data_IF_915028284371
#
_entry.id   IF_915028284371
#
_cell.length_a   1.000
_cell.length_b   1.000
_cell.length_c   1.000
_cell.angle_alpha   90.00
_cell.angle_beta   90.00
_cell.angle_gamma   90.00
#
_symmetry.space_group_name_H-M   'P 1'
#
loop_
_entity.id
_entity.type
_entity.pdbx_description
1 polymer ?
#
# COMPACT_ATOMS: atom_id res chain seq x y z
N UNK A 1 0.29 17.33 -4.02
CA UNK A 1 0.99 15.49 -4.32
C UNK A 1 2.07 15.79 -4.74
N UNK A 2 2.92 15.09 -3.84
CA UNK A 2 4.02 14.42 -4.15
C UNK A 2 4.15 13.38 -5.06
N UNK A 3 4.86 13.39 -6.18
CA UNK A 3 4.74 12.17 -6.97
C UNK A 3 5.61 11.05 -6.29
N UNK A 4 6.16 9.76 -6.38
CA UNK A 4 6.35 9.15 -5.87
C UNK A 4 7.50 8.76 -7.34
N UNK A 5 8.81 7.95 -7.04
CA UNK A 5 9.83 7.79 -8.01
C UNK A 5 10.19 6.49 -8.22
N UNK A 6 9.81 5.47 -9.18
CA UNK A 6 10.61 4.43 -9.00
C UNK A 6 11.58 4.57 -10.27
N UNK A 7 12.43 3.79 -9.33
CA UNK A 7 14.05 3.88 -9.78
C UNK A 7 14.25 2.09 -9.73
N UNK A 8 13.92 2.17 -11.75
CA UNK A 8 14.63 0.48 -12.27
C UNK A 8 15.69 0.42 -12.41
N UNK A 9 16.53 -0.69 -11.96
CA UNK A 9 18.17 -1.18 -12.11
C UNK A 9 18.13 -2.40 -13.28
N UNK A 10 18.06 -2.32 -14.37
CA UNK A 10 18.68 -3.62 -15.29
C UNK A 10 19.20 -4.58 -14.35
N UNK A 11 18.90 -5.81 -14.52
CA UNK A 11 19.97 -7.09 -14.13
C UNK A 11 21.10 -6.77 -14.53
N UNK A 12 22.29 -6.64 -14.20
CA UNK A 12 23.88 -6.52 -15.18
C UNK A 12 24.23 -5.63 -15.37
N UNK A 13 23.23 -4.09 -15.62
CA UNK A 13 23.19 -2.76 -15.54
C UNK A 13 23.71 -1.91 -14.19
N UNK A 14 24.04 -0.81 -14.81
CA UNK A 14 24.69 0.26 -13.78
C UNK A 14 23.71 1.62 -13.80
N UNK A 15 22.93 1.51 -15.12
CA UNK A 15 22.10 2.66 -15.37
C UNK A 15 20.84 2.57 -14.52
N UNK A 16 20.49 3.44 -13.24
CA UNK A 16 19.36 3.21 -13.00
C UNK A 16 18.53 4.37 -14.40
N UNK A 17 17.14 3.51 -14.38
CA UNK A 17 16.45 4.32 -14.87
C UNK A 17 14.75 4.91 -13.99
N UNK A 18 14.36 6.00 -13.65
CA UNK A 18 13.62 7.03 -12.88
C UNK A 18 12.66 7.37 -13.93
N UNK A 19 11.46 7.08 -13.29
CA UNK A 19 10.14 7.12 -13.64
C UNK A 19 8.82 8.16 -12.24
N UNK A 20 8.78 8.78 -12.98
CA UNK A 20 7.52 9.56 -11.53
C UNK A 20 6.12 8.91 -12.20
N UNK A 21 6.01 8.32 -10.87
CA UNK A 21 4.46 7.15 -10.76
C UNK A 21 3.44 8.85 -10.21
N UNK A 22 2.17 8.40 -10.40
CA UNK A 22 1.03 9.38 -9.89
C UNK A 22 0.29 8.64 -9.34
N UNK A 23 -0.76 9.52 -8.29
CA UNK A 23 -1.61 8.42 -7.53
C UNK A 23 -2.23 7.60 -8.68
N UNK A 24 -3.20 6.22 -8.44
CA UNK A 24 -3.97 5.81 -9.05
C UNK A 24 -5.17 5.51 -7.62
N UNK A 25 -6.21 4.83 -7.75
CA UNK A 25 -7.14 4.28 -6.96
C UNK A 25 -6.36 3.51 -5.84
N UNK A 26 -7.51 4.22 -4.73
CA UNK A 26 -6.67 2.70 -3.63
C UNK A 26 -7.34 1.51 -3.72
N UNK A 27 -6.71 0.24 -3.50
CA UNK A 27 -7.10 -1.12 -3.40
C UNK A 27 -6.88 -1.83 -2.51
N UNK A 28 -7.92 -2.87 -2.29
CA UNK A 28 -7.39 -3.89 -0.87
C UNK A 28 -6.79 -5.18 -1.94
N UNK A 29 -5.57 -5.83 -1.38
CA UNK A 29 -5.31 -6.99 -1.85
C UNK A 29 -4.66 -7.85 -0.64
N UNK A 30 -5.38 -8.99 -0.38
CA UNK A 30 -4.85 -9.65 0.62
C UNK A 30 -5.68 -9.62 2.31
N UNK A 31 -6.54 -8.87 1.96
CA UNK A 31 -7.19 -7.65 2.71
C UNK A 31 -6.28 -6.66 3.28
N UNK A 32 -5.11 -6.02 3.00
CA UNK A 32 -4.20 -5.27 3.43
C UNK A 32 -5.28 -3.94 1.97
N UNK A 33 -5.15 -2.54 2.66
CA UNK A 33 -5.50 -1.46 1.82
C UNK A 33 -4.34 -0.53 1.36
N UNK A 34 -3.47 -0.92 -0.40
CA UNK A 34 -2.60 -0.26 -0.43
C UNK A 34 -3.48 0.87 -1.55
N UNK A 35 -2.24 1.46 -1.89
CA UNK A 35 -2.33 3.02 -2.69
C UNK A 35 -1.76 2.26 -4.35
N UNK A 36 -2.68 2.37 -5.11
CA UNK A 36 -1.97 2.14 -6.36
C UNK A 36 -0.96 3.57 -7.04
N UNK A 37 0.08 3.01 -7.82
CA UNK A 37 0.74 4.52 -8.33
C UNK A 37 1.50 3.63 -9.48
N UNK A 38 0.71 4.82 -10.36
CA UNK A 38 0.95 4.40 -12.50
C UNK A 38 1.70 5.53 -12.67
N UNK A 39 2.74 4.88 -14.00
CA UNK A 39 3.19 5.57 -14.79
C UNK A 39 3.20 4.98 -16.35
N UNK A 40 3.34 5.67 -17.25
CA UNK A 40 3.54 5.40 -18.71
C UNK A 40 4.30 6.19 -19.33
N UNK A 41 5.26 5.28 -19.77
CA UNK A 41 6.65 5.88 -21.02
C UNK A 41 6.13 5.40 -22.09
N UNK A 42 6.57 5.82 -23.33
CA UNK A 42 6.75 5.67 -24.61
C UNK A 42 7.95 4.89 -24.77
N UNK A 43 8.04 4.01 -24.55
CA UNK A 43 9.33 2.85 -25.09
C UNK A 43 10.26 3.15 -26.44
N UNK A 44 9.34 3.48 -27.23
CA UNK A 44 10.10 3.80 -29.03
C UNK A 44 9.72 3.06 -29.57
N UNK A 45 10.06 2.94 -31.00
CA UNK A 45 9.86 1.92 -31.87
C UNK A 45 10.63 0.85 -31.76
N UNK A 46 10.10 -0.29 -31.62
CA UNK A 46 10.73 -1.38 -31.52
C UNK A 46 10.57 -2.61 -32.79
N UNK A 47 11.32 -2.31 -33.81
CA UNK A 47 11.00 -3.13 -34.96
C UNK A 47 12.07 -1.85 -36.41
N UNK A 48 12.58 -2.92 -37.01
CA UNK A 48 13.20 -2.63 -38.20
C UNK A 48 11.56 -2.00 -39.02
N UNK A 49 11.68 -0.51 -40.19
CA UNK A 49 11.24 -0.01 -40.63
C UNK A 49 10.69 -1.19 -41.91
N UNK A 50 11.04 -2.14 -42.22
CA UNK A 50 10.68 -3.37 -42.94
C UNK A 50 10.65 -3.90 -42.05
N UNK A 51 9.52 -5.41 -42.71
CA UNK A 51 9.60 -6.45 -41.63
C UNK A 51 9.01 -7.40 -42.74
N UNK A 52 9.71 -9.15 -42.50
CA UNK A 52 8.92 -10.17 -43.16
C UNK A 52 8.54 -10.73 -42.57
N UNK A 53 7.15 -11.76 -43.21
CA UNK A 53 6.12 -12.33 -42.48
C UNK A 53 6.73 -13.08 -41.54
N UNK A 54 7.62 -13.87 -41.57
CA UNK A 54 8.38 -14.47 -40.97
C UNK A 54 8.95 -13.99 -39.47
N UNK A 55 9.42 -12.38 -40.01
CA UNK A 55 10.05 -11.86 -38.56
C UNK A 55 8.62 -11.12 -38.06
N UNK A 56 7.91 -10.94 -38.11
CA UNK A 56 6.60 -10.64 -37.95
C UNK A 56 5.75 -12.18 -37.44
N UNK A 57 5.80 -12.94 -37.64
CA UNK A 57 5.63 -14.39 -36.73
C UNK A 57 6.25 -14.47 -35.56
N UNK A 58 7.86 -14.54 -35.71
CA UNK A 58 8.80 -14.36 -34.44
C UNK A 58 8.63 -13.43 -33.33
N UNK A 59 8.25 -12.25 -33.90
CA UNK A 59 7.78 -11.49 -32.84
C UNK A 59 6.44 -11.39 -32.18
N UNK A 60 5.23 -12.05 -32.53
CA UNK A 60 4.04 -12.46 -31.92
C UNK A 60 3.93 -14.04 -31.88
N UNK A 61 4.90 -14.46 -31.27
CA UNK A 61 5.18 -15.67 -30.98
C UNK A 61 4.92 -17.21 -31.55
N UNK A 62 4.81 -16.27 -33.15
CA UNK A 62 4.43 -17.67 -33.62
C UNK A 62 3.37 -18.10 -34.28
N UNK A 63 2.35 -16.80 -34.30
CA UNK A 63 0.73 -16.84 -34.73
C UNK A 63 0.76 -15.75 -35.68
N UNK A 64 0.61 -15.86 -36.85
CA UNK A 64 0.27 -14.60 -37.99
C UNK A 64 -0.97 -13.82 -37.55
N UNK A 65 -0.80 -12.77 -37.00
CA UNK A 65 -1.82 -11.82 -36.86
C UNK A 65 -2.99 -12.03 -37.75
N UNK A 66 -4.43 -11.92 -37.30
CA UNK A 66 -5.78 -12.09 -37.84
C UNK A 66 -5.34 -11.43 -39.49
N UNK A 67 -5.79 -12.00 -40.99
CA UNK A 67 -5.92 -10.83 -41.97
C UNK A 67 -4.50 -10.59 -43.10
N UNK A 68 -3.83 -11.15 -42.25
CA UNK A 68 -2.67 -11.55 -42.95
C UNK A 68 -2.17 -13.33 -43.16
N UNK A 69 -1.59 -13.36 -43.95
CA UNK A 69 -1.95 -14.52 -44.98
C UNK A 69 -0.51 -14.81 -46.20
N UNK A 70 0.42 -15.91 -45.64
CA UNK A 70 1.48 -15.67 -46.26
C UNK A 70 1.13 -16.04 -48.32
N UNK A 71 0.04 -16.51 -48.23
CA UNK A 71 -0.51 -16.70 -49.68
C UNK A 71 -0.94 -15.69 -50.66
N UNK A 72 -1.72 -14.55 -49.68
CA UNK A 72 -2.14 -13.06 -50.02
C UNK A 72 -0.82 -11.82 -49.78
N UNK A 73 -0.27 -11.99 -48.64
CA UNK A 73 0.21 -11.08 -47.98
C UNK A 73 1.61 -11.42 -48.11
N UNK A 74 2.68 -11.71 -48.92
CA UNK A 74 3.81 -12.17 -48.98
C UNK A 74 4.84 -11.49 -47.64
N UNK A 75 4.96 -10.55 -48.00
CA UNK A 75 5.58 -9.17 -47.63
C UNK A 75 7.12 -9.13 -48.32
N UNK A 76 8.23 -8.07 -48.21
CA UNK A 76 8.32 -7.83 -46.94
C UNK A 76 6.88 -6.12 -46.94
N UNK A 77 6.90 -5.92 -45.40
CA UNK A 77 6.21 -4.95 -44.92
C UNK A 77 6.95 -3.71 -44.85
N UNK A 78 6.25 -2.18 -44.22
CA UNK A 78 6.53 -1.19 -44.66
C UNK A 78 6.35 -0.97 -42.53
N UNK A 79 6.81 -1.49 -41.69
CA UNK A 79 6.21 -1.38 -40.23
C UNK A 79 6.32 0.37 -39.62
N UNK A 80 5.34 0.72 -38.98
CA UNK A 80 5.72 1.86 -38.31
C UNK A 80 5.06 0.95 -36.60
N UNK A 81 6.16 1.78 -35.99
CA UNK A 81 6.27 0.78 -34.58
C UNK A 81 5.80 1.97 -33.68
N UNK A 82 5.01 0.88 -32.30
CA UNK A 82 4.56 2.32 -31.14
C UNK A 82 4.53 1.01 -30.27
N UNK A 83 5.32 1.46 -28.51
CA UNK A 83 4.97 0.77 -27.87
C UNK A 83 5.11 2.25 -26.53
N UNK A 84 4.27 0.83 -25.94
CA UNK A 84 3.86 2.03 -24.91
C UNK A 84 4.23 0.88 -23.35
N UNK A 85 5.00 1.52 -22.44
CA UNK A 85 4.96 0.97 -21.24
C UNK A 85 4.78 0.87 -20.00
N UNK A 86 3.70 0.34 -19.08
CA UNK A 86 2.88 0.71 -18.03
C UNK A 86 3.59 0.31 -16.90
N UNK A 87 4.21 1.27 -16.27
CA UNK A 87 4.44 0.42 -14.59
C UNK A 87 3.37 0.86 -13.57
N UNK A 88 3.19 -0.19 -12.49
CA UNK A 88 2.52 -0.47 -11.69
C UNK A 88 2.91 -0.66 -10.66
N UNK A 89 2.78 0.12 -9.52
CA UNK A 89 3.55 -0.37 -8.41
C UNK A 89 1.99 0.19 -7.07
N UNK A 90 1.92 -1.02 -6.05
CA UNK A 90 1.04 -1.37 -5.20
C UNK A 90 1.58 -0.39 -3.70
N UNK A 91 1.64 0.19 -3.46
CA UNK A 91 2.11 0.42 -2.06
C UNK A 91 1.38 0.83 -0.55
N UNK A 92 1.95 0.52 0.20
CA UNK A 92 1.10 0.97 1.58
C UNK A 92 2.01 1.67 2.59
N UNK A 93 2.07 3.30 3.21
CA UNK A 93 2.62 4.13 3.32
C UNK A 93 3.75 4.19 2.47
N UNK A 94 5.12 3.89 3.17
CA UNK A 94 6.31 3.93 2.35
C UNK A 94 6.61 2.53 2.35
N UNK A 95 6.00 1.62 2.29
CA UNK A 95 6.58 -0.02 1.99
C UNK A 95 5.81 -0.41 0.53
N UNK A 96 6.49 -0.90 -0.42
CA UNK A 96 6.17 -1.15 -1.56
C UNK A 96 5.55 -2.82 -1.31
N UNK A 97 4.80 -3.16 -1.75
CA UNK A 97 3.66 -4.42 -1.83
C UNK A 97 4.30 -5.56 -2.83
N UNK A 98 3.57 -5.00 -4.62
CA UNK A 98 3.72 -5.19 -5.73
C UNK A 98 4.34 -4.17 -6.44
N UNK A 99 5.31 -4.65 -7.74
CA UNK A 99 5.42 -3.78 -8.84
C UNK A 99 5.97 -4.90 -10.08
N UNK A 100 4.92 -4.03 -10.86
CA UNK A 100 5.88 -4.80 -12.47
C UNK A 100 5.72 -3.57 -13.55
N UNK A 101 6.02 -3.96 -14.78
CA UNK A 101 6.34 -3.07 -15.65
C UNK A 101 6.00 -4.13 -16.89
N UNK A 102 4.55 -3.80 -17.84
CA UNK A 102 4.13 -4.58 -19.00
C UNK A 102 3.46 -3.53 -19.98
N UNK A 103 4.34 -4.26 -21.31
CA UNK A 103 4.37 -3.06 -22.42
C UNK A 103 3.64 -3.47 -23.42
N UNK A 104 3.02 -2.75 -23.77
CA UNK A 104 2.42 -3.05 -25.19
C UNK A 104 2.71 -2.56 -26.60
N UNK A 105 2.84 -3.53 -27.48
CA UNK A 105 3.36 -3.10 -28.79
C UNK A 105 2.41 -3.05 -29.98
N UNK A 106 2.50 -2.68 -30.75
CA UNK A 106 1.69 -2.21 -31.99
C UNK A 106 2.61 -2.18 -33.18
N UNK A 107 1.95 -2.26 -34.24
CA UNK A 107 2.26 -1.96 -35.32
C UNK A 107 1.38 -1.51 -36.52
N UNK A 108 1.70 -0.23 -37.15
CA UNK A 108 0.92 -0.11 -38.33
C UNK A 108 1.60 -0.26 -39.73
N UNK A 109 1.28 -1.62 -40.20
CA UNK A 109 1.78 -2.56 -41.80
C UNK A 109 1.63 -1.62 -42.78
N UNK A 110 2.24 -1.63 -43.83
CA UNK A 110 1.58 -1.33 -45.18
C UNK A 110 2.92 -1.99 -46.58
N UNK A 111 1.91 -1.97 -47.28
CA UNK A 111 3.05 -2.79 -48.64
C UNK A 111 3.24 -4.29 -48.39
N UNK A 112 4.03 -5.20 -48.64
CA UNK A 112 3.62 -6.52 -49.01
C UNK A 112 2.70 -7.32 -49.35
N UNK A 113 1.80 -6.71 -49.86
CA UNK A 113 1.03 -7.68 -50.64
C UNK A 113 -0.65 -6.75 -50.08
N UNK A 114 -0.27 -5.66 -48.64
CA UNK A 114 -1.75 -5.45 -48.36
C UNK A 114 -2.43 -4.53 -48.99
N UNK A 115 -3.91 -4.55 -49.09
CA UNK A 115 -4.65 -3.69 -49.50
C UNK A 115 -4.44 -2.27 -49.20
N UNK A 116 -4.15 -1.77 -47.99
CA UNK A 116 -4.13 -0.93 -47.04
C UNK A 116 -3.60 -1.14 -45.94
N UNK A 117 -3.39 0.04 -44.75
CA UNK A 117 -2.76 -0.13 -43.68
C UNK A 117 -3.36 -0.60 -42.19
N UNK A 118 -2.65 -1.68 -42.32
CA UNK A 118 -2.96 -2.78 -40.79
C UNK A 118 -2.35 -2.46 -39.88
N UNK A 119 -3.33 -2.55 -38.63
CA UNK A 119 -2.65 -2.59 -37.15
C UNK A 119 -2.65 -3.29 -36.87
N UNK A 120 -1.76 -4.44 -35.96
CA UNK A 120 -1.16 -5.29 -35.66
C UNK A 120 -0.75 -5.39 -34.06
N UNK A 121 -1.12 -6.29 -33.18
CA UNK A 121 -0.69 -5.98 -31.85
C UNK A 121 0.53 -7.23 -31.78
N UNK A 122 1.54 -6.41 -30.90
CA UNK A 122 2.77 -7.71 -31.17
C UNK A 122 3.22 -8.41 -29.43
N UNK A 123 2.32 -8.35 -28.65
CA UNK A 123 2.27 -8.69 -27.55
C UNK A 123 3.32 -7.82 -26.67
N UNK A 124 3.80 -7.84 -25.38
CA UNK A 124 4.66 -7.73 -24.76
C UNK A 124 6.35 -7.38 -25.03
N UNK A 125 7.24 -6.95 -24.25
CA UNK A 125 8.75 -6.63 -24.81
C UNK A 125 9.52 -7.98 -23.49
N UNK A 126 10.31 -8.54 -24.33
CA UNK A 126 11.38 -8.71 -23.23
C UNK A 126 11.60 -8.80 -21.95
N UNK A 127 11.45 -7.09 -21.63
CA UNK A 127 11.85 -6.33 -20.75
C UNK A 127 10.58 -5.87 -19.66
N UNK A 128 9.82 -6.42 -20.54
CA UNK A 128 8.56 -6.86 -18.93
C UNK A 128 9.09 -7.63 -17.80
N UNK A 129 8.36 -6.97 -16.52
CA UNK A 129 8.88 -7.89 -15.43
C UNK A 129 7.54 -7.83 -14.47
N UNK A 130 7.62 -8.12 -13.31
CA UNK A 130 7.04 -8.78 -12.31
C UNK A 130 7.54 -8.43 -11.35
N UNK A 131 7.21 -8.25 -10.01
CA UNK A 131 7.54 -9.07 -8.25
C UNK A 131 6.85 -10.21 -8.25
N UNK A 132 7.43 -11.06 -7.64
CA UNK A 132 7.27 -12.33 -7.50
C UNK A 132 5.83 -12.88 -7.17
N UNK A 133 4.66 -13.14 -7.16
CA UNK A 133 4.03 -13.39 -6.13
C UNK A 133 3.56 -14.09 -4.71
N UNK A 134 4.43 -14.67 -5.13
CA UNK A 134 5.21 -15.36 -3.63
C UNK A 134 5.51 -13.95 -2.30
N UNK A 135 6.78 -13.59 -2.99
CA UNK A 135 7.66 -12.01 -2.73
C UNK A 135 6.73 -11.27 -2.07
N UNK A 136 5.07 -10.61 -3.07
CA UNK A 136 3.98 -9.94 -2.90
C UNK A 136 3.52 -10.25 -1.74
N UNK A 137 3.21 -11.64 -1.55
CA UNK A 137 2.04 -11.99 -0.47
C UNK A 137 2.83 -11.97 0.84
N UNK A 138 3.93 -12.26 0.84
CA UNK A 138 5.40 -12.62 2.19
C UNK A 138 5.63 -10.85 2.27
N UNK A 139 5.74 -10.02 1.45
CA UNK A 139 5.91 -8.47 1.66
C UNK A 139 4.33 -7.78 2.86
N UNK A 140 3.06 -8.47 2.07
CA UNK A 140 2.27 -8.05 2.26
C UNK A 140 1.42 -8.23 4.02
N UNK A 141 1.75 -9.84 4.19
CA UNK A 141 1.74 -10.01 5.13
C UNK A 141 2.67 -9.81 6.50
N UNK A 142 4.18 -9.42 6.54
CA UNK A 142 4.94 -8.92 7.22
C UNK A 142 3.91 -7.32 7.39
N UNK A 143 3.94 -6.52 6.13
CA UNK A 143 3.07 -5.39 7.04
C UNK A 143 2.04 -5.45 7.72
N UNK A 144 1.40 -6.77 7.55
CA UNK A 144 -0.01 -6.53 8.58
C UNK A 144 0.47 -7.11 10.23
N UNK A 145 2.10 -8.23 10.15
CA UNK A 145 2.20 -8.17 11.11
C UNK A 145 2.21 -7.46 11.84
N UNK A 146 3.30 -6.33 11.15
CA UNK A 146 3.90 -5.31 11.92
C UNK A 146 2.65 -4.20 12.45
N UNK A 147 1.94 -3.91 12.13
CA UNK A 147 1.04 -3.00 12.41
C UNK A 147 0.25 -3.40 13.50
N UNK A 148 0.09 -5.15 13.76
CA UNK A 148 -0.46 -6.07 14.99
C UNK A 148 0.67 -5.83 16.01
N UNK A 149 1.78 -6.04 15.33
CA UNK A 149 3.00 -5.94 16.82
C UNK A 149 2.85 -3.91 17.16
N UNK A 150 2.85 -3.31 16.79
CA UNK A 150 2.62 -1.58 17.19
C UNK A 150 1.46 -1.87 17.96
N UNK A 151 0.67 -2.32 17.45
CA UNK A 151 -1.12 -2.36 18.33
C UNK A 151 -0.54 -2.71 19.34
N UNK A 152 -0.01 -3.94 19.46
CA UNK A 152 0.24 -4.60 20.78
C UNK A 152 0.99 -3.78 21.63
N UNK A 153 1.95 -3.37 21.38
CA UNK A 153 2.96 -2.55 21.96
C UNK A 153 2.46 -1.21 22.48
N UNK A 154 1.57 -0.60 21.85
CA UNK A 154 0.62 0.73 22.28
C UNK A 154 -0.03 -0.09 23.05
N UNK A 155 -0.98 -1.04 23.39
CA UNK A 155 -1.39 -1.62 24.17
C UNK A 155 -0.63 -1.64 25.39
N UNK A 156 0.48 -2.21 25.51
CA UNK A 156 0.58 -3.20 26.74
C UNK A 156 1.55 -2.24 27.39
N UNK A 157 2.47 -1.13 26.42
CA UNK A 157 3.23 -0.14 26.68
C UNK A 157 2.71 1.34 27.67
N UNK A 158 1.40 1.79 27.12
CA UNK A 158 0.46 3.05 26.96
C UNK A 158 -0.79 2.82 27.85
N UNK A 159 -1.39 1.57 27.20
CA UNK A 159 -2.80 1.46 27.87
C UNK A 159 -2.63 0.81 29.07
N UNK A 160 -1.59 -0.24 29.16
CA UNK A 160 -2.08 -0.63 30.56
C UNK A 160 -1.46 -0.20 31.67
N UNK A 161 -0.42 0.83 31.71
CA UNK A 161 -0.11 1.63 32.30
C UNK A 161 -0.48 2.80 32.88
N UNK A 162 -1.49 3.43 31.95
CA UNK A 162 -2.39 4.23 32.37
C UNK A 162 -3.69 4.16 33.22
N UNK A 163 -4.59 2.91 32.64
CA UNK A 163 -5.34 1.81 33.17
C UNK A 163 -4.46 1.74 34.87
N UNK A 164 -3.81 1.09 35.28
CA UNK A 164 -2.93 0.74 36.43
C UNK A 164 -3.13 2.03 37.16
N UNK A 165 -2.22 3.14 36.53
CA UNK A 165 -2.05 3.99 37.25
C UNK A 165 -3.31 5.34 37.40
N UNK A 166 -4.49 5.12 36.57
CA UNK A 166 -5.88 5.09 37.27
C UNK A 166 -6.11 5.22 38.40
N UNK A 167 -5.98 3.30 37.89
CA UNK A 167 -6.50 2.32 39.03
C UNK A 167 -5.77 2.76 40.47
N UNK A 168 -4.78 3.15 40.75
CA UNK A 168 -3.82 3.43 41.65
C UNK A 168 -4.43 4.97 42.06
N UNK A 169 -4.66 5.85 41.58
CA UNK A 169 -5.28 7.52 41.51
C UNK A 169 -6.28 6.87 42.70
N UNK A 170 -7.17 6.19 41.80
CA UNK A 170 -8.81 6.06 41.90
C UNK A 170 -8.57 5.60 43.79
N UNK A 171 -7.67 4.84 44.00
CA UNK A 171 -7.40 3.40 45.10
C UNK A 171 -6.94 4.99 46.40
N UNK A 172 -5.80 5.43 45.90
CA UNK A 172 -5.14 6.59 47.03
C UNK A 172 -6.45 7.84 47.27
N UNK A 173 -7.24 7.87 46.53
CA UNK A 173 -8.43 9.37 46.43
C UNK A 173 -9.34 8.92 47.91
N UNK A 174 -9.37 7.56 47.32
CA UNK A 174 -10.68 6.76 48.33
C UNK A 174 -10.61 6.72 49.74
N UNK A 175 -8.75 6.17 49.80
CA UNK A 175 -8.08 6.15 50.79
C UNK A 175 -7.88 7.55 52.21
N UNK A 176 -7.58 9.08 50.86
CA UNK A 176 -7.64 9.98 51.64
C UNK A 176 -8.90 10.25 51.94
N UNK A 177 -10.43 9.92 50.74
CA UNK A 177 -11.81 10.04 51.31
C UNK A 177 -12.07 9.68 52.92
N UNK A 178 -11.64 8.54 53.25
CA UNK A 178 -12.09 7.66 54.31
C UNK A 178 -11.54 7.79 55.46
N UNK A 179 -10.17 8.08 55.35
CA UNK A 179 -9.17 8.80 56.19
C UNK A 179 -10.05 10.12 56.55
N UNK A 180 -10.59 11.19 56.24
CA UNK A 180 -10.72 12.14 56.48
C UNK A 180 -12.15 11.88 56.89
N UNK A 181 -13.13 11.01 56.61
CA UNK A 181 -14.65 10.77 57.02
C UNK A 181 -14.25 10.09 58.69
N UNK A 182 -13.34 9.26 58.26
CA UNK A 182 -13.64 8.95 59.74
C UNK A 182 -12.60 9.39 60.75
N UNK A 183 -12.17 10.61 60.32
CA UNK A 183 -11.35 11.56 61.34
C UNK A 183 -12.63 12.88 61.77
N UNK A 184 -13.73 13.13 61.04
CA UNK A 184 -14.58 13.74 61.26
C UNK A 184 -16.03 13.44 62.25
N UNK A 185 -16.20 11.92 61.51
CA UNK A 185 -17.07 10.92 62.40
C UNK A 185 -16.30 10.93 64.41
N UNK A 186 -14.82 10.61 64.37
CA UNK A 186 -14.11 10.72 65.98
C UNK A 186 -14.38 11.96 66.84
N UNK A 187 -14.42 13.24 65.65
CA UNK A 187 -14.49 14.58 65.96
C UNK A 187 -16.02 14.54 67.00
N UNK A 188 -16.93 14.25 65.65
CA UNK A 188 -18.16 14.23 66.24
C UNK A 188 -18.78 13.50 67.63
N UNK A 189 -18.21 12.45 67.50
CA UNK A 189 -18.25 11.22 68.77
C UNK A 189 -17.48 12.12 70.48
N UNK A 190 -16.59 12.46 70.21
CA UNK A 190 -16.08 13.92 70.81
C UNK A 190 -16.97 14.87 71.78
N UNK A 191 -17.75 15.19 70.91
CA UNK A 191 -18.21 16.45 70.86
C UNK A 191 -19.66 16.02 71.59
N UNK A 192 -20.51 14.76 71.20
CA UNK A 192 -21.51 14.47 72.00
C UNK A 192 -21.39 14.08 73.12
N UNK A 193 -20.36 13.33 73.31
CA UNK A 193 -19.89 12.99 74.67
C UNK A 193 -19.17 13.75 75.72
N UNK A 194 -19.01 14.79 75.21
CA UNK A 194 -18.75 16.33 75.69
C UNK A 194 -19.98 17.09 76.39
N UNK A 195 -20.78 16.89 75.96
CA UNK A 195 -22.02 17.74 76.16
C UNK A 195 -23.18 16.88 76.83
N UNK A 196 -22.92 15.81 76.95
CA UNK A 196 -23.38 15.21 77.82
C UNK A 196 -23.37 15.47 79.45
N UNK A 197 -22.20 16.13 79.89
CA UNK A 197 -21.50 16.42 80.61
C UNK A 197 -21.80 17.85 81.68
N UNK A 198 -22.52 18.60 81.19
CA UNK A 198 -23.33 20.08 81.58
C UNK A 198 -24.46 19.79 82.52
N UNK A 199 -24.27 19.58 84.02
CA UNK A 199 -25.10 19.83 84.99
C UNK A 199 -25.66 20.99 84.85
N UNK A 200 -27.18 20.87 84.49
CA UNK A 200 -28.28 21.97 84.38
C UNK A 200 -28.73 22.12 85.94
N UNK A 201 -28.54 23.75 86.19
CA UNK A 201 -28.39 24.10 87.59
C UNK A 201 -30.15 24.72 87.60
N UNK A 202 -30.92 23.62 88.06
CA UNK A 202 -32.41 24.27 88.64
C UNK A 202 -32.24 24.96 89.47
N UNK A 203 -33.25 26.52 89.44
CA UNK A 203 -32.97 27.13 90.25
C UNK A 203 -34.38 26.90 91.06
N UNK A 204 -34.31 26.76 92.52
CA UNK A 204 -35.51 26.55 93.30
C UNK A 204 -35.14 27.62 94.80
N UNK A 205 -36.56 28.35 94.46
CA UNK A 205 -37.12 29.22 95.11
C UNK A 205 -37.51 29.23 96.60
#
# INVERSE_FOLDING_TARGET
>A
PHGRELTVVPQGGSTAHSIVLIPGDDQTVDGLPVQVWQASEAAGADGAPEVSLNQLLSMTGGRLPVGLAAGRTPGPFQGQWSTITEYTVLARGDCVVSAHATSNRTAILTGGGLTGAKTVSLGGLTTDWSTSAADDHSTAAEIVASDRNRGERQLWNVWLPLVIAGFALACALSAIASVRVDRRQTDERKSIEGESHRPGSVPVS
#
